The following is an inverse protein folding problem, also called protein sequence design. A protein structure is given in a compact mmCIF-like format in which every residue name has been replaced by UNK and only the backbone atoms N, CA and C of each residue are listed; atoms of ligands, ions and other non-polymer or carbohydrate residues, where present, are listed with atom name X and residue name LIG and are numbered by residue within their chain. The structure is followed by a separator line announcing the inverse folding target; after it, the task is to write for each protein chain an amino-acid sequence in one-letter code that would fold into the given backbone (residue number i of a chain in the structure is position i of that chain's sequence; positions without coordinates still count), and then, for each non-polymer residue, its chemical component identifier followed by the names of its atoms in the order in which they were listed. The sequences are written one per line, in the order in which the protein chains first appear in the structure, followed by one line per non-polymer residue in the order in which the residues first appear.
data_IF_713201099470
#
_entry.id   IF_713201099470
#
_cell.length_a   1.000
_cell.length_b   1.000
_cell.length_c   1.000
_cell.angle_alpha   90.00
_cell.angle_beta   90.00
_cell.angle_gamma   90.00
#
_symmetry.space_group_name_H-M   'P 1'
#
loop_
_entity.id
_entity.type
_entity.pdbx_description
1 polymer ?
#
# COMPACT_ATOMS: atom_id res chain seq x y z
N UNK A 1 20.86 32.48 -8.75
CA UNK A 1 20.76 31.20 -9.18
C UNK A 1 19.53 29.58 -8.33
N UNK A 2 18.76 29.81 -8.40
CA UNK A 2 18.00 28.99 -7.24
C UNK A 2 17.29 28.11 -8.05
N UNK A 3 18.04 26.63 -7.48
CA UNK A 3 17.50 25.53 -7.46
C UNK A 3 16.06 25.13 -6.71
N UNK A 4 15.19 25.56 -7.31
CA UNK A 4 13.99 25.46 -6.83
C UNK A 4 13.44 24.13 -7.61
N UNK A 5 13.70 23.15 -7.32
CA UNK A 5 13.63 21.61 -7.08
C UNK A 5 12.65 21.07 -6.24
N UNK A 6 11.59 21.58 -7.24
CA UNK A 6 10.00 20.84 -6.96
C UNK A 6 9.92 19.46 -6.99
N UNK A 7 10.19 18.51 -5.94
CA UNK A 7 10.17 17.34 -6.19
C UNK A 7 8.65 16.78 -6.73
N UNK A 8 7.88 17.30 -8.08
CA UNK A 8 6.71 16.80 -8.42
C UNK A 8 6.62 15.30 -7.92
N UNK A 9 5.69 15.00 -7.25
CA UNK A 9 4.92 13.60 -7.30
C UNK A 9 4.42 13.47 -8.48
N UNK A 10 4.82 12.51 -9.19
CA UNK A 10 4.59 11.68 -10.43
C UNK A 10 3.01 11.21 -10.10
N UNK A 11 2.03 11.27 -11.13
CA UNK A 11 0.81 10.81 -10.78
C UNK A 11 0.35 9.15 -11.23
N UNK A 12 0.58 8.29 -10.51
CA UNK A 12 -0.19 6.79 -10.85
C UNK A 12 -1.38 6.66 -11.11
N UNK A 13 -1.77 6.04 -12.62
CA UNK A 13 -3.35 5.35 -12.70
C UNK A 13 -3.67 4.51 -11.75
N UNK A 14 -4.93 4.63 -11.49
CA UNK A 14 -5.86 3.24 -10.73
C UNK A 14 -6.48 2.52 -11.73
N UNK A 15 -6.35 1.23 -11.87
CA UNK A 15 -7.02 0.44 -12.14
C UNK A 15 -8.64 0.96 -12.43
N UNK A 16 -9.09 0.72 -13.64
CA UNK A 16 -10.24 0.95 -14.27
C UNK A 16 -11.08 -0.30 -14.00
N UNK A 17 -11.43 -1.04 -13.07
CA UNK A 17 -12.16 -1.97 -13.08
C UNK A 17 -13.59 -2.17 -12.54
N UNK A 18 -14.55 -2.74 -13.54
CA UNK A 18 -15.81 -2.88 -12.98
C UNK A 18 -16.15 -3.97 -11.92
N UNK A 19 -14.79 -5.07 -11.72
CA UNK A 19 -14.96 -6.05 -10.98
C UNK A 19 -13.57 -6.74 -11.03
N UNK A 20 -12.95 -7.25 -9.97
CA UNK A 20 -11.82 -8.34 -10.33
C UNK A 20 -11.85 -9.28 -11.41
N UNK A 21 -11.00 -9.54 -12.47
CA UNK A 21 -10.88 -10.31 -13.24
C UNK A 21 -10.59 -12.22 -12.80
N UNK A 22 -10.02 -11.77 -11.31
CA UNK A 22 -9.80 -13.59 -10.43
C UNK A 22 -10.13 -13.17 -9.10
N UNK A 23 -10.18 -13.77 -8.37
CA UNK A 23 -10.64 -13.74 -6.98
C UNK A 23 -9.25 -12.95 -6.32
N UNK A 24 -7.71 -13.25 -6.68
CA UNK A 24 -6.89 -12.78 -6.58
C UNK A 24 -6.04 -12.30 -7.87
N UNK A 25 -6.28 -10.72 -7.86
CA UNK A 25 -5.27 -9.99 -8.77
C UNK A 25 -4.07 -9.03 -8.52
N UNK A 26 -3.09 -9.25 -9.17
CA UNK A 26 -2.11 -8.73 -9.06
C UNK A 26 -1.42 -7.42 -9.87
N UNK A 27 -0.90 -6.30 -9.82
CA UNK A 27 -0.36 -5.57 -10.40
C UNK A 27 1.63 -5.44 -9.92
N UNK A 28 2.01 -5.39 -10.76
CA UNK A 28 3.72 -5.18 -10.73
C UNK A 28 4.17 -4.05 -11.03
N UNK A 29 4.90 -3.06 -10.45
CA UNK A 29 5.35 -1.56 -10.43
C UNK A 29 6.52 -1.34 -10.33
N UNK A 30 7.27 -0.81 -11.44
CA UNK A 30 8.42 -0.44 -11.31
C UNK A 30 8.83 1.01 -10.66
N UNK A 31 8.78 1.84 -9.75
CA UNK A 31 8.46 3.01 -10.30
C UNK A 31 10.35 4.04 -9.53
N UNK A 32 10.28 4.61 -10.48
CA UNK A 32 11.93 5.59 -10.48
C UNK A 32 12.18 6.74 -9.55
N UNK A 33 10.44 7.42 -9.64
CA UNK A 33 10.37 8.74 -8.72
C UNK A 33 9.56 8.06 -7.95
N UNK A 34 9.37 9.23 -6.93
CA UNK A 34 8.38 9.66 -6.07
C UNK A 34 6.68 9.21 -6.56
N UNK A 35 6.20 8.90 -6.17
CA UNK A 35 4.53 8.41 -7.42
C UNK A 35 3.93 8.41 -6.10
N UNK A 36 2.75 8.61 -6.55
CA UNK A 36 0.96 8.97 -5.90
C UNK A 36 -0.06 8.52 -6.42
N UNK A 37 -0.62 8.17 -5.78
CA UNK A 37 -2.18 8.14 -6.56
C UNK A 37 -3.28 9.07 -6.42
N UNK A 38 -4.32 9.93 -6.63
CA UNK A 38 -5.12 10.66 -6.62
C UNK A 38 -5.87 9.86 -5.23
N UNK A 39 -6.70 10.75 -4.51
CA UNK A 39 -7.17 10.12 -3.91
C UNK A 39 -8.69 8.93 -4.18
N UNK A 40 -8.81 7.82 -3.89
CA UNK A 40 -9.71 7.05 -4.20
C UNK A 40 -10.27 6.11 -3.03
N UNK A 41 -11.17 5.67 -3.95
CA UNK A 41 -11.92 4.16 -2.94
C UNK A 41 -12.44 3.21 -4.13
N UNK A 42 -12.39 1.94 -3.88
CA UNK A 42 -12.52 1.00 -5.08
C UNK A 42 -13.28 -0.20 -3.89
N UNK A 43 -14.16 -0.97 -4.57
CA UNK A 43 -15.22 -2.03 -3.76
C UNK A 43 -14.34 -3.68 -3.51
N UNK A 44 -13.42 -3.47 -3.64
CA UNK A 44 -12.25 -4.94 -2.73
C UNK A 44 -11.13 -4.81 -1.93
N UNK A 45 -10.56 -5.20 -1.55
CA UNK A 45 -9.75 -5.03 -0.69
C UNK A 45 -8.47 -4.40 -1.44
N UNK A 46 -7.28 -4.04 -1.20
CA UNK A 46 -5.70 -4.20 -1.47
C UNK A 46 -4.83 -4.33 -0.32
N UNK A 47 -3.85 -5.29 -1.16
CA UNK A 47 -2.92 -5.04 -0.31
C UNK A 47 -1.71 -4.32 -0.82
N UNK A 48 -0.91 -3.22 -0.81
CA UNK A 48 0.09 -2.80 -1.36
C UNK A 48 1.63 -3.21 -0.30
N UNK A 49 2.30 -3.53 -1.06
CA UNK A 49 3.72 -4.00 -0.49
C UNK A 49 4.89 -3.52 -1.70
N UNK A 50 5.77 -3.00 -0.62
CA UNK A 50 7.26 -2.98 -1.58
C UNK A 50 8.50 -4.16 -1.79
N UNK A 51 8.70 -4.40 -2.64
CA UNK A 51 9.59 -5.24 -2.78
C UNK A 51 11.09 -4.66 -2.11
N UNK A 52 11.00 -3.85 -2.35
CA UNK A 52 12.02 -2.15 -2.53
C UNK A 52 11.25 -1.37 -2.08
N UNK A 53 12.14 -0.53 -1.74
CA UNK A 53 11.65 1.48 -1.28
C UNK A 53 10.34 1.28 0.14
N UNK A 54 9.82 2.40 -0.10
CA UNK A 54 9.04 2.28 0.98
C UNK A 54 7.77 2.82 0.56
N UNK A 55 6.72 2.68 0.95
CA UNK A 55 4.94 3.00 0.53
C UNK A 55 4.40 3.32 2.08
N UNK A 56 3.69 4.24 2.13
CA UNK A 56 2.56 5.53 2.28
C UNK A 56 1.10 5.19 2.19
N UNK A 57 0.78 4.90 2.58
CA UNK A 57 -0.96 5.00 2.54
C UNK A 57 -1.57 6.24 3.84
N UNK A 58 -2.42 6.71 3.21
CA UNK A 58 -3.01 7.92 3.94
C UNK A 58 -4.08 7.83 3.39
N UNK A 59 -4.91 8.13 4.99
CA UNK A 59 -6.48 8.04 5.02
C UNK A 59 -6.87 9.03 5.95
N UNK A 60 -8.13 9.17 5.99
CA UNK A 60 -9.14 10.17 6.83
C UNK A 60 -8.50 9.72 8.17
N UNK A 61 -8.41 8.41 8.76
CA UNK A 61 -7.86 8.26 10.51
C UNK A 61 -6.29 8.37 10.55
N UNK A 62 -5.46 7.89 9.50
CA UNK A 62 -4.06 8.37 9.42
C UNK A 62 -3.08 7.95 8.54
N UNK A 63 -1.90 7.87 8.72
CA UNK A 63 -1.25 7.71 7.66
C UNK A 63 -0.26 6.20 8.31
N UNK A 64 -0.24 4.87 7.35
CA UNK A 64 0.35 3.81 7.32
C UNK A 64 1.49 3.82 6.44
N UNK A 65 2.79 3.42 7.08
CA UNK A 65 4.17 3.25 6.38
C UNK A 65 4.78 1.50 6.76
N UNK A 66 4.89 1.55 5.23
CA UNK A 66 5.54 0.09 5.08
C UNK A 66 6.90 -0.02 4.02
N UNK A 67 7.81 -0.70 5.19
CA UNK A 67 9.13 -0.62 4.58
C UNK A 67 9.23 -2.63 3.86
N UNK A 68 10.06 -2.81 3.27
CA UNK A 68 10.07 -3.69 2.74
C UNK A 68 9.31 -5.48 3.35
N UNK A 69 9.45 -5.50 5.06
CA UNK A 69 9.26 -6.74 5.35
C UNK A 69 7.49 -6.03 6.20
N UNK A 70 7.21 -5.15 5.15
CA UNK A 70 5.75 -5.09 5.79
C UNK A 70 4.54 -4.84 4.34
N UNK A 71 3.69 -5.23 5.02
CA UNK A 71 2.80 -4.76 3.55
C UNK A 71 1.20 -3.85 4.38
N UNK A 72 0.33 -2.98 3.51
CA UNK A 72 -0.36 -1.93 4.23
C UNK A 72 -1.90 -3.20 3.66
N UNK A 73 -2.62 -3.38 4.38
CA UNK A 73 -3.82 -3.92 4.04
C UNK A 73 -4.94 -2.89 3.92
N UNK A 74 -5.16 -2.32 2.95
CA UNK A 74 -6.60 -1.48 3.05
C UNK A 74 -7.83 -2.08 2.49
N UNK A 75 -8.68 -1.83 3.55
CA UNK A 75 -9.75 -2.16 3.25
C UNK A 75 -10.95 -1.66 2.21
N UNK A 76 -11.76 -2.54 1.73
CA UNK A 76 -12.66 -2.05 0.48
C UNK A 76 -13.59 -0.73 0.84
N UNK A 77 -13.87 -0.07 -0.09
CA UNK A 77 -14.63 1.23 0.09
C UNK A 77 -13.74 2.20 0.86
N UNK A 78 -13.00 1.71 1.69
CA UNK A 78 -11.67 2.68 2.56
C UNK A 78 -11.30 3.82 1.12
N UNK A 79 -11.67 5.24 1.52
CA UNK A 79 -10.85 6.58 1.17
C UNK A 79 -9.37 6.98 1.01
N UNK A 80 -8.38 6.14 0.79
CA UNK A 80 -6.92 6.19 0.66
C UNK A 80 -6.05 7.10 -0.72
N UNK A 81 -4.67 7.21 0.07
CA UNK A 81 -3.94 7.40 -1.07
C UNK A 81 -2.74 6.94 -1.04
N UNK A 82 -2.06 6.32 -1.88
CA UNK A 82 -1.18 5.53 -2.29
C UNK A 82 0.54 6.20 -2.44
N UNK A 83 1.60 6.48 -1.73
CA UNK A 83 2.75 7.29 -1.79
C UNK A 83 3.77 6.18 -2.09
N UNK A 84 4.77 6.58 -2.53
CA UNK A 84 5.56 6.00 -2.90
C UNK A 84 7.04 6.61 -2.40
N UNK A 85 8.36 5.66 -2.24
CA UNK A 85 9.23 6.52 -2.51
C UNK A 85 9.94 6.76 -4.01
N UNK A 86 11.17 6.89 -4.38
CA UNK A 86 12.11 6.66 -5.31
C UNK A 86 12.20 5.25 -5.47
N UNK A 87 12.83 5.01 -6.41
CA UNK A 87 13.22 3.43 -6.98
C UNK A 87 12.44 2.24 -5.60
N UNK A 88 11.06 2.70 -6.00
CA UNK A 88 10.24 1.77 -4.91
C UNK A 88 9.71 0.05 -5.96
N UNK A 89 10.02 -0.54 -6.23
CA UNK A 89 9.68 -2.21 -6.57
C UNK A 89 8.10 -2.39 -5.84
N UNK A 90 6.81 -1.81 -6.15
CA UNK A 90 5.75 -1.97 -5.71
C UNK A 90 4.80 -3.50 -6.47
N UNK A 91 4.26 -4.14 -5.29
CA UNK A 91 3.09 -5.43 -5.50
C UNK A 91 1.95 -5.09 -5.45
N UNK A 92 1.09 -4.70 -6.31
CA UNK A 92 -0.13 -4.51 -5.17
C UNK A 92 -1.00 -5.86 -5.52
N UNK A 93 -1.95 -6.33 -4.74
CA UNK A 93 -2.61 -7.25 -4.51
C UNK A 93 -3.90 -6.73 -4.23
N UNK A 94 -4.88 -7.24 -5.37
CA UNK A 94 -6.44 -6.88 -4.93
C UNK A 94 -6.98 -8.36 -4.82
N UNK A 95 -8.47 -8.39 -3.90
CA UNK A 95 -8.85 -9.46 -3.58
C UNK A 95 -10.18 -9.25 -3.39
N UNK A 96 -11.35 -9.79 -3.46
CA UNK A 96 -12.60 -9.57 -2.81
C UNK A 96 -12.71 -9.42 -2.09
N UNK A 97 -13.67 -8.78 -1.37
CA UNK A 97 -14.40 -8.78 -0.08
C UNK A 97 -15.39 -9.54 0.46
N UNK A 98 -14.87 -10.55 1.66
CA UNK A 98 -15.68 -12.03 1.74
C UNK A 98 -16.53 -11.40 2.89
N UNK A 99 -16.16 -10.20 3.68
CA UNK A 99 -17.46 -9.84 4.27
C UNK A 99 -17.94 -8.24 4.35
N UNK A 100 -18.79 -7.86 3.32
CA UNK A 100 -18.33 -6.88 2.41
C UNK A 100 -19.59 -5.59 3.30
N UNK A 101 -20.09 -6.26 4.62
CA UNK A 101 -20.67 -6.00 5.65
C UNK A 101 -20.01 -5.10 6.72
N UNK A 102 -18.90 -5.49 6.94
CA UNK A 102 -17.78 -5.41 7.72
C UNK A 102 -16.93 -4.11 7.39
N UNK A 103 -17.42 -3.02 7.49
CA UNK A 103 -16.90 -1.38 7.33
C UNK A 103 -15.35 -1.52 8.27
N UNK A 104 -14.41 -2.04 7.69
CA UNK A 104 -13.65 -1.63 8.57
C UNK A 104 -13.01 -0.20 7.99
N UNK A 105 -12.59 0.17 9.50
CA UNK A 105 -12.71 1.91 8.99
C UNK A 105 -11.32 2.26 9.11
N UNK A 106 -10.16 1.14 9.33
CA UNK A 106 -8.72 1.72 9.11
C UNK A 106 -8.01 0.84 8.50
N UNK A 107 -6.92 0.94 7.84
CA UNK A 107 -5.91 0.26 7.05
C UNK A 107 -5.12 -0.48 8.72
N UNK A 108 -4.62 -1.64 7.64
CA UNK A 108 -3.89 -2.61 8.81
C UNK A 108 -2.42 -2.98 8.51
N UNK A 109 -1.42 -2.89 9.13
CA UNK A 109 0.04 -2.69 8.98
C UNK A 109 0.55 -4.62 9.22
N UNK A 110 0.57 -5.50 8.07
CA UNK A 110 1.03 -6.55 8.07
C UNK A 110 2.59 -6.94 8.43
N UNK A 111 3.17 -8.24 8.97
CA UNK A 111 4.04 -8.68 8.83
C UNK A 111 4.41 -9.63 7.41
N UNK A 112 5.44 -9.64 6.61
CA UNK A 112 5.33 -10.07 5.92
C UNK A 112 7.09 -10.92 5.92
N UNK A 113 6.40 -12.51 6.11
CA UNK A 113 7.89 -13.27 6.36
C UNK A 113 8.35 -13.59 4.89
N UNK A 114 9.46 -14.13 4.72
CA UNK A 114 10.67 -14.84 3.60
C UNK A 114 9.45 -15.42 3.00
N UNK A 115 8.60 -16.54 3.16
CA UNK A 115 7.87 -17.48 2.24
C UNK A 115 6.43 -16.44 1.58
N UNK A 116 6.02 -15.67 2.57
CA UNK A 116 5.02 -14.69 2.10
C UNK A 116 5.25 -13.81 1.05
N UNK A 117 6.75 -13.58 0.70
CA UNK A 117 7.77 -12.61 0.42
C UNK A 117 7.75 -13.07 -1.54
N UNK A 118 8.35 -14.61 -1.24
CA UNK A 118 8.10 -15.46 -2.29
C UNK A 118 6.76 -15.62 -2.51
N UNK A 119 6.14 -16.06 -2.40
CA UNK A 119 4.75 -16.04 -2.91
C UNK A 119 4.14 -14.82 -3.59
N UNK A 120 4.20 -13.75 -3.10
CA UNK A 120 3.48 -12.10 -3.51
C UNK A 120 5.11 -12.06 -5.04
N UNK A 121 5.52 -12.20 -5.01
CA UNK A 121 6.67 -12.17 -5.96
C UNK A 121 6.35 -13.57 -7.26
N UNK A 122 6.67 -14.52 -6.84
CA UNK A 122 5.81 -15.46 -7.58
C UNK A 122 4.35 -15.55 -8.47
N UNK A 123 3.41 -14.95 -7.48
CA UNK A 123 2.20 -14.82 -7.89
C UNK A 123 2.24 -13.75 -8.83
N UNK A 124 2.41 -12.60 -8.46
CA UNK A 124 2.84 -11.06 -9.35
C UNK A 124 3.17 -11.27 -10.81
N UNK A 125 3.97 -12.72 -10.93
CA UNK A 125 4.32 -13.13 -12.46
C UNK A 125 3.81 -13.67 -13.33
N UNK A 126 2.47 -14.16 -12.45
CA UNK A 126 1.57 -14.84 -13.67
C UNK A 126 0.98 -14.11 -14.34
N UNK A 127 0.11 -14.51 -15.66
CA UNK A 127 -0.88 -13.87 -16.03
C UNK A 127 -2.16 -13.35 -15.50
N UNK A 128 -2.81 -12.69 -15.90
CA UNK A 128 -4.20 -12.15 -14.87
C UNK A 128 -5.08 -13.14 -14.91
N UNK A 129 -5.33 -14.06 -16.41
CA UNK A 129 -5.83 -15.28 -16.66
C UNK A 129 -5.24 -16.31 -16.13
N UNK A 130 -5.34 -16.36 -14.70
CA UNK A 130 -4.24 -17.77 -14.03
C UNK A 130 -5.43 -18.97 -14.35
N UNK A 131 -5.11 -20.16 -14.41
CA UNK A 131 -6.27 -20.95 -13.96
C UNK A 131 -5.95 -21.24 -12.73
N UNK A 132 -7.30 -21.18 -12.53
CA UNK A 132 -8.12 -21.51 -10.69
C UNK A 132 -8.02 -22.74 -10.75
N UNK A 133 -8.48 -23.46 -10.93
CA UNK A 133 -8.32 -25.19 -10.77
C UNK A 133 -6.69 -25.44 -11.21
N UNK A 134 -5.94 -25.01 -11.51
CA UNK A 134 -4.62 -25.30 -11.61
C UNK A 134 -3.47 -25.07 -10.47
N UNK A 135 -2.42 -24.79 -10.81
CA UNK A 135 -1.51 -24.86 -10.25
C UNK A 135 -1.03 -23.41 -9.53
N UNK A 136 -1.58 -22.33 -10.25
CA UNK A 136 -1.30 -21.09 -10.21
C UNK A 136 -2.74 -20.17 -9.50
N UNK A 137 -3.84 -21.29 -9.60
CA UNK A 137 -5.11 -20.76 -8.35
C UNK A 137 -4.68 -21.76 -7.06
N UNK A 138 -3.93 -22.82 -6.96
CA UNK A 138 -3.53 -23.69 -5.69
C UNK A 138 -2.26 -22.36 -4.84
N UNK A 139 -1.58 -21.56 -5.91
CA UNK A 139 -0.89 -20.94 -5.32
C UNK A 139 -1.24 -19.26 -4.61
N UNK A 140 -2.82 -19.05 -5.58
CA UNK A 140 -3.13 -17.70 -5.38
C UNK A 140 -3.73 -18.34 -3.58
N UNK A 141 -4.57 -19.51 -3.46
CA UNK A 141 -5.16 -20.05 -2.52
C UNK A 141 -4.13 -20.03 -0.97
N UNK A 142 -3.21 -20.51 -1.23
CA UNK A 142 -1.85 -20.35 -0.22
C UNK A 142 -1.41 -18.94 0.26
N UNK A 143 -1.38 -18.14 -0.84
CA UNK A 143 -1.30 -16.29 -0.47
C UNK A 143 -2.21 -16.33 -0.34
N UNK A 144 -2.81 -16.12 0.03
CA UNK A 144 -4.38 -15.34 0.28
C UNK A 144 -4.67 -16.20 1.90
N UNK A 145 -4.33 -17.33 2.29
CA UNK A 145 -4.14 -18.11 3.59
C UNK A 145 -3.26 -17.55 4.40
N UNK A 146 -1.84 -17.47 4.24
CA UNK A 146 -0.77 -16.42 4.96
C UNK A 146 -1.47 -14.86 4.55
N UNK A 147 -1.80 -14.36 4.13
CA UNK A 147 -1.96 -12.96 3.84
C UNK A 147 -2.82 -12.28 5.46
N UNK A 148 -4.01 -13.67 5.10
CA UNK A 148 -5.48 -13.96 5.98
C UNK A 148 -4.47 -13.79 7.81
N UNK A 149 -3.31 -14.60 7.73
CA UNK A 149 -2.98 -15.11 8.63
C UNK A 149 -1.74 -14.42 9.24
N UNK A 150 -1.72 -13.42 8.53
CA UNK A 150 0.20 -12.42 8.82
C UNK A 150 -0.29 -11.44 9.81
N UNK A 151 0.61 -11.77 10.77
CA UNK A 151 0.33 -10.74 12.18
C UNK A 151 0.22 -9.62 11.73
N UNK A 152 -0.30 -8.80 12.76
CA UNK A 152 -0.77 -7.11 12.47
C UNK A 152 0.52 -6.29 13.44
N UNK A 153 0.83 -5.84 12.51
CA UNK A 153 2.07 -4.57 13.10
C UNK A 153 2.11 -3.58 13.41
N UNK A 154 1.61 -2.61 14.92
CA UNK A 154 1.53 -1.33 15.09
C UNK A 154 2.10 -0.52 14.69
N UNK A 155 2.39 -0.17 13.24
CA UNK A 155 3.13 0.69 12.87
C UNK A 155 2.13 1.86 12.09
N UNK A 156 0.78 2.32 12.40
CA UNK A 156 0.27 3.86 12.14
C UNK A 156 0.90 4.53 13.12
N UNK A 157 1.15 5.95 12.40
CA UNK A 157 1.20 7.59 13.42
C UNK A 157 -0.10 7.85 13.37
N UNK A 158 -0.74 7.83 14.31
CA UNK A 158 -2.01 8.72 14.17
C UNK A 158 -2.05 10.21 14.13
N UNK A 159 -2.99 11.03 12.97
CA UNK A 159 -2.45 12.14 12.55
C UNK A 159 -3.28 12.75 14.16
N UNK A 160 -2.62 13.49 14.12
CA UNK A 160 -3.52 14.65 15.65
C UNK A 160 -4.35 15.27 14.73
N UNK A 161 -5.39 15.34 16.01
CA UNK A 161 -6.51 16.05 15.51
C UNK A 161 -6.63 17.69 15.18
N UNK A 162 -5.61 18.49 15.93
CA UNK A 162 -4.92 19.51 15.92
C UNK A 162 -4.34 19.99 14.72
N UNK A 163 -4.65 20.59 13.99
CA UNK A 163 -4.47 21.44 12.31
C UNK A 163 -2.82 22.40 12.44
N UNK A 164 -2.59 22.73 13.70
CA UNK A 164 -1.22 22.85 13.72
C UNK A 164 -0.11 21.67 13.98
N UNK A 165 -0.43 20.46 14.52
CA UNK A 165 0.27 19.34 14.90
C UNK A 165 0.34 18.75 13.11
N UNK A 166 -1.06 18.67 12.47
CA UNK A 166 -1.04 17.87 11.34
C UNK A 166 0.11 18.58 10.70
N UNK A 167 0.44 19.92 10.72
CA UNK A 167 1.19 20.80 9.80
C UNK A 167 2.89 19.86 10.00
N UNK A 168 2.67 19.70 11.45
CA UNK A 168 4.08 19.42 11.62
C UNK A 168 4.20 18.19 11.49
N UNK A 169 3.53 17.33 11.58
CA UNK A 169 3.62 16.06 11.34
C UNK A 169 3.97 15.87 9.76
N UNK A 170 3.17 16.56 8.55
CA UNK A 170 3.26 16.47 7.40
C UNK A 170 4.61 17.06 6.85
N UNK A 171 5.52 18.27 7.71
CA UNK A 171 6.54 18.80 7.44
C UNK A 171 7.41 17.58 7.85
N UNK A 172 7.57 16.53 9.32
CA UNK A 172 8.91 15.58 9.34
C UNK A 172 8.30 15.13 8.58
N UNK A 173 7.53 14.42 7.41
CA UNK A 173 7.26 13.58 6.89
C UNK A 173 7.96 13.54 5.49
N UNK A 174 7.50 14.90 4.95
CA UNK A 174 8.14 15.47 4.24
C UNK A 174 9.59 15.93 3.72
N UNK A 175 10.43 15.99 5.27
CA UNK A 175 11.83 16.17 5.81
C UNK A 175 12.04 15.54 6.74
N UNK A 176 12.74 14.22 6.32
CA UNK A 176 12.62 13.32 7.53
C UNK A 176 14.57 13.76 8.39
N UNK A 177 15.02 14.18 7.59
CA UNK A 177 16.34 14.89 7.82
C UNK A 177 15.99 16.47 8.09
N UNK A 178 15.37 17.15 8.85
CA UNK A 178 15.42 18.35 9.58
C UNK A 178 15.56 17.73 10.26
N UNK A 179 16.78 18.37 11.05
CA UNK A 179 17.55 18.48 12.45
C UNK A 179 16.89 19.60 13.34
N UNK A 180 16.42 20.94 12.96
CA UNK A 180 15.55 21.68 13.98
C UNK A 180 15.13 21.30 15.34
N UNK A 181 15.29 21.42 16.25
CA UNK A 181 14.78 21.65 17.43
C UNK A 181 13.61 22.40 17.74
N UNK A 182 12.49 21.73 18.74
CA UNK A 182 11.30 22.46 19.13
C UNK A 182 11.35 23.70 19.62
N UNK A 183 12.59 24.30 19.91
CA UNK A 183 13.17 25.84 20.53
C UNK A 183 13.51 26.95 19.31
N UNK A 184 13.50 26.27 17.89
CA UNK A 184 13.77 26.85 16.92
C UNK A 184 12.42 27.60 15.91
#
# INVERSE_FOLDING_TARGET
MSPNGQNSIAERSIPQLERLPRPLYARNESLQRQTGTPRHSHPWVQLTYAIQGVLHVRTAAGSFVAPPQRAIWIPAGLEHEVLSSPNTEMRSLYLQDENPESVAESCRVLGVDALTRELIRNFCELPVEYDEDGPEGRLAQVLLDRLRAAPEVLLSLPLPSDARLKKLCSRLQNRPDDDRTLAA
#
